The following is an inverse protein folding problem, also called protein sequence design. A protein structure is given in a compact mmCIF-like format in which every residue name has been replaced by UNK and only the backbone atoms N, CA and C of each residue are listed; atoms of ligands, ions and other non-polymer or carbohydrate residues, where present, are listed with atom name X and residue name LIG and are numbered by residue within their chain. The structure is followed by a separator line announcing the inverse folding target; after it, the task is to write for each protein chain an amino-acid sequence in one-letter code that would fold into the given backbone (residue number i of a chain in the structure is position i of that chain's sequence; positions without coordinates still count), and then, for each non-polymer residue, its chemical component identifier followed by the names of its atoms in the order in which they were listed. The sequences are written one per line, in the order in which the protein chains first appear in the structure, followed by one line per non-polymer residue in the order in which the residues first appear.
data_IF_561020614658
#
_entry.id   IF_561020614658
#
_cell.length_a   1.000
_cell.length_b   1.000
_cell.length_c   1.000
_cell.angle_alpha   90.00
_cell.angle_beta   90.00
_cell.angle_gamma   90.00
#
_symmetry.space_group_name_H-M   'P 1'
#
loop_
_entity.id
_entity.type
_entity.pdbx_description
1 polymer ?
#
# COMPACT_ATOMS: atom_id res chain seq x y z
N UNK A 1 10.21 -3.33 5.83
CA UNK A 1 9.72 -4.59 4.83
C UNK A 1 8.44 -4.80 5.97
N UNK A 2 8.74 -5.91 7.00
CA UNK A 2 7.81 -6.45 7.92
C UNK A 2 7.01 -5.24 8.85
N UNK A 3 7.99 -4.17 9.52
CA UNK A 3 6.77 -2.97 9.57
C UNK A 3 5.90 -2.10 9.22
N UNK A 4 6.62 -2.39 7.45
CA UNK A 4 5.87 -1.16 6.41
C UNK A 4 4.64 -2.38 6.31
N UNK A 5 4.51 -3.64 6.18
CA UNK A 5 3.00 -4.52 5.94
C UNK A 5 2.53 -4.01 7.38
N UNK A 6 2.77 -4.28 8.53
CA UNK A 6 2.02 -4.15 9.74
C UNK A 6 1.00 -2.70 9.61
N UNK A 7 1.76 -1.53 9.43
CA UNK A 7 1.69 -0.32 9.20
C UNK A 7 0.49 0.42 8.25
N UNK A 8 0.62 -0.80 6.89
CA UNK A 8 -0.77 -0.42 6.07
C UNK A 8 -2.22 -1.07 7.04
N UNK A 9 -1.88 -1.83 7.39
CA UNK A 9 -3.13 -2.39 8.37
C UNK A 9 -3.84 -1.88 9.58
N UNK A 10 -2.54 -0.57 10.25
CA UNK A 10 -3.14 0.19 11.02
C UNK A 10 -3.88 1.05 10.51
N UNK A 11 -3.55 1.53 9.76
CA UNK A 11 -4.39 2.82 8.94
C UNK A 11 -5.84 2.42 8.66
N UNK A 12 -6.16 1.13 8.69
CA UNK A 12 -7.78 0.48 8.30
C UNK A 12 -8.17 0.20 9.41
N UNK A 13 -7.61 -0.15 10.61
CA UNK A 13 -8.29 -0.42 11.70
C UNK A 13 -8.62 0.97 12.70
N UNK A 14 -7.92 1.57 12.81
CA UNK A 14 -7.49 3.07 13.42
C UNK A 14 -9.27 3.39 14.11
N UNK A 15 -9.09 3.80 15.27
CA UNK A 15 -10.06 4.96 15.61
C UNK A 15 -11.13 3.63 16.29
N UNK A 16 -10.81 2.53 16.19
CA UNK A 16 -12.17 1.56 16.72
C UNK A 16 -11.25 0.08 16.89
N UNK A 17 -9.94 -0.46 16.56
CA UNK A 17 -9.34 -1.70 17.29
C UNK A 17 -9.04 -1.18 18.78
N UNK A 18 -8.77 -2.25 19.57
CA UNK A 18 -8.07 -2.17 20.41
C UNK A 18 -6.69 -2.66 20.71
N UNK A 19 -5.74 -1.54 20.96
CA UNK A 19 -4.48 -1.57 21.06
C UNK A 19 -3.95 -2.70 21.56
N UNK A 20 -4.58 -3.61 22.21
CA UNK A 20 -3.98 -4.54 22.58
C UNK A 20 -3.72 -5.33 21.77
N UNK A 21 -5.18 -5.62 21.25
CA UNK A 21 -5.37 -6.99 19.56
C UNK A 21 -4.61 -6.59 18.70
N UNK A 22 -3.87 -5.10 18.56
CA UNK A 22 -3.51 -4.48 17.70
C UNK A 22 -1.89 -5.08 17.48
N UNK A 23 -1.48 -4.87 18.76
CA UNK A 23 -0.37 -5.08 19.19
C UNK A 23 0.58 -6.94 19.04
N UNK A 24 -1.04 -7.56 19.03
CA UNK A 24 -1.22 -9.16 19.40
C UNK A 24 -0.93 -9.46 17.73
N UNK A 25 -1.87 -8.62 17.08
CA UNK A 25 -2.30 -9.08 15.56
C UNK A 25 -0.56 -8.55 15.03
N UNK A 26 -0.05 -7.42 15.02
CA UNK A 26 1.15 -6.89 14.66
C UNK A 26 2.54 -7.99 14.71
N UNK A 27 2.83 -8.64 16.34
CA UNK A 27 3.57 -9.77 16.55
C UNK A 27 3.40 -10.71 15.96
N UNK A 28 1.61 -11.50 15.28
CA UNK A 28 1.89 -12.09 14.44
C UNK A 28 2.01 -12.06 12.86
N UNK A 29 1.99 -11.24 12.91
CA UNK A 29 1.88 -11.13 11.59
C UNK A 29 3.49 -10.64 10.83
N UNK A 30 4.29 -10.17 11.95
CA UNK A 30 5.39 -9.58 11.61
C UNK A 30 6.60 -11.14 12.21
N UNK A 31 6.01 -11.67 12.89
CA UNK A 31 6.70 -13.31 13.42
C UNK A 31 6.08 -14.37 12.71
N UNK A 32 5.19 -14.37 11.98
CA UNK A 32 4.55 -15.70 11.30
C UNK A 32 4.23 -15.57 9.99
N UNK A 33 3.22 -14.27 9.59
CA UNK A 33 2.69 -14.57 8.35
C UNK A 33 3.33 -14.00 7.44
N UNK A 34 4.27 -12.85 7.69
CA UNK A 34 5.37 -11.69 6.57
C UNK A 34 6.55 -12.73 6.68
N UNK A 35 6.82 -13.31 7.47
CA UNK A 35 7.90 -14.48 7.00
C UNK A 35 7.81 -15.77 6.11
N UNK A 36 6.39 -16.19 6.18
CA UNK A 36 5.95 -17.30 5.33
C UNK A 36 5.84 -16.41 3.87
N UNK A 37 4.98 -14.78 3.19
CA UNK A 37 4.73 -14.44 2.17
C UNK A 37 6.33 -14.29 1.80
N UNK A 38 7.09 -13.61 2.52
CA UNK A 38 8.73 -13.20 1.96
C UNK A 38 9.56 -14.44 1.48
N UNK A 39 9.45 -15.27 2.49
CA UNK A 39 9.54 -17.02 1.85
C UNK A 39 9.27 -17.55 0.75
N UNK A 40 8.10 -17.40 0.77
CA UNK A 40 7.77 -17.80 -0.78
C UNK A 40 7.80 -17.36 -2.04
N UNK A 41 8.06 -16.07 -1.52
CA UNK A 41 8.16 -14.83 -3.19
C UNK A 41 10.18 -15.13 -3.52
N UNK A 42 10.35 -14.74 -2.10
CA UNK A 42 12.31 -14.41 -2.67
C UNK A 42 13.48 -15.79 -2.12
N UNK A 43 12.97 -16.45 -1.33
CA UNK A 43 13.61 -17.44 -0.76
C UNK A 43 14.06 -18.21 -1.89
N UNK A 44 15.02 -18.89 -2.21
CA UNK A 44 15.75 -19.70 -3.58
C UNK A 44 14.53 -20.89 -3.37
N UNK A 45 14.24 -21.56 -2.22
CA UNK A 45 13.45 -22.92 -2.03
C UNK A 45 12.03 -22.24 -1.84
N UNK A 46 11.60 -21.14 -2.02
CA UNK A 46 10.15 -20.28 -1.93
C UNK A 46 9.40 -21.00 -3.11
N UNK A 47 8.25 -21.38 -3.27
CA UNK A 47 7.69 -22.13 -4.26
C UNK A 47 6.94 -21.04 -5.05
N UNK A 48 7.07 -19.77 -5.27
CA UNK A 48 6.62 -18.80 -5.82
C UNK A 48 8.17 -17.78 -7.21
N UNK A 49 9.36 -18.55 -5.62
CA UNK A 49 10.47 -17.86 -6.74
C UNK A 49 11.30 -18.25 -7.67
N UNK A 50 11.47 -16.84 -8.62
CA UNK A 50 12.05 -17.26 -9.71
C UNK A 50 13.62 -17.51 -9.58
N UNK A 51 14.54 -18.21 -8.18
CA UNK A 51 15.43 -18.53 -7.57
C UNK A 51 15.07 -19.97 -7.60
N UNK A 52 13.59 -20.85 -7.61
CA UNK A 52 13.46 -22.12 -7.34
C UNK A 52 13.74 -22.83 -8.47
N UNK A 53 13.86 -24.22 -8.55
CA UNK A 53 14.45 -24.69 -9.33
C UNK A 53 12.82 -25.74 -9.97
N UNK A 54 12.39 -25.60 -8.88
CA UNK A 54 10.60 -26.24 -9.47
C UNK A 54 9.78 -25.25 -8.61
N UNK A 55 9.20 -24.05 -9.10
CA UNK A 55 8.53 -23.52 -8.90
C UNK A 55 6.77 -23.46 -9.06
N UNK A 56 6.37 -23.07 -8.52
CA UNK A 56 4.66 -23.53 -8.77
C UNK A 56 4.49 -23.27 -9.83
N UNK A 57 3.58 -24.22 -11.05
CA UNK A 57 3.20 -23.93 -12.38
C UNK A 57 4.58 -23.52 -13.35
N UNK A 58 5.55 -24.22 -12.66
CA UNK A 58 7.35 -23.81 -13.68
C UNK A 58 7.31 -22.45 -13.77
N UNK A 59 6.94 -21.56 -13.01
CA UNK A 59 7.11 -20.15 -13.44
C UNK A 59 7.24 -19.60 -12.40
N UNK A 60 8.32 -18.88 -11.76
CA UNK A 60 8.51 -18.08 -11.06
C UNK A 60 8.04 -16.46 -11.06
N UNK A 61 7.37 -15.50 -9.72
CA UNK A 61 7.27 -14.79 -9.89
C UNK A 61 7.89 -13.68 -9.65
N UNK A 62 8.12 -12.78 -10.50
CA UNK A 62 9.15 -11.58 -10.41
C UNK A 62 8.71 -10.63 -9.62
N UNK A 63 9.26 -10.40 -8.32
CA UNK A 63 9.01 -9.18 -7.08
C UNK A 63 10.25 -8.56 -7.00
N UNK A 64 10.82 -7.33 -7.14
CA UNK A 64 12.22 -6.78 -6.57
C UNK A 64 11.52 -6.52 -5.33
N UNK A 65 10.66 -5.43 -5.23
CA UNK A 65 10.71 -4.79 -3.66
C UNK A 65 9.87 -5.10 -2.87
N UNK A 66 8.51 -5.85 -3.00
CA UNK A 66 7.95 -6.29 -2.40
C UNK A 66 6.23 -6.18 -2.64
N UNK A 67 5.99 -6.08 -3.95
CA UNK A 67 4.69 -5.71 -4.41
C UNK A 67 4.14 -7.16 -4.00
N UNK A 68 3.80 -7.76 -3.76
CA UNK A 68 3.22 -9.10 -3.43
C UNK A 68 3.23 -9.36 -1.85
N UNK A 69 4.96 -9.83 -1.55
CA UNK A 69 5.04 -10.15 0.28
C UNK A 69 4.75 -8.87 1.18
N UNK A 70 5.02 -7.56 0.82
CA UNK A 70 4.53 -6.94 1.34
C UNK A 70 3.02 -5.91 1.26
N UNK A 71 2.94 -5.50 0.11
CA UNK A 71 1.52 -4.56 -0.43
C UNK A 71 0.36 -5.32 -0.60
N UNK A 72 0.31 -6.28 -1.07
CA UNK A 72 -0.68 -7.38 -1.60
C UNK A 72 -1.06 -7.63 -0.56
N UNK A 73 -0.46 -8.64 0.01
CA UNK A 73 -0.25 -8.99 1.63
C UNK A 73 -0.69 -8.09 2.39
N UNK A 74 -0.49 -7.41 2.33
CA UNK A 74 -0.72 -6.11 4.08
C UNK A 74 -2.66 -5.61 3.00
N UNK A 75 -2.78 -5.48 1.77
CA UNK A 75 -3.98 -5.03 1.54
C UNK A 75 -4.77 -6.11 1.56
N UNK A 76 -4.65 -6.99 1.58
CA UNK A 76 -5.50 -8.27 1.49
C UNK A 76 -6.03 -8.33 3.09
N UNK A 77 -4.94 -7.90 3.80
CA UNK A 77 -5.46 -8.32 5.39
C UNK A 77 -5.58 -7.26 5.94
N UNK A 78 -5.65 -5.97 5.11
CA UNK A 78 -6.61 -4.60 5.66
C UNK A 78 -7.72 -4.97 5.42
N UNK A 79 -8.39 -5.72 3.82
CA UNK A 79 -9.33 -5.83 3.45
C UNK A 79 -10.48 -6.72 4.57
N UNK A 80 -9.63 -7.86 5.13
CA UNK A 80 -10.28 -9.15 6.14
C UNK A 80 -10.22 -8.75 7.42
N UNK A 81 -9.37 -7.69 7.82
CA UNK A 81 -9.58 -6.71 9.14
C UNK A 81 -11.01 -5.56 8.30
N UNK A 82 -10.89 -5.23 7.71
CA UNK A 82 -12.20 -3.94 7.76
C UNK A 82 -13.59 -4.72 7.69
N UNK A 83 -13.56 -5.52 7.07
CA UNK A 83 -14.80 -7.02 7.18
C UNK A 83 -14.89 -7.10 8.56
N UNK A 84 -14.24 -7.74 9.12
CA UNK A 84 -13.96 -8.37 10.69
C UNK A 84 -14.54 -7.20 11.63
N UNK A 85 -13.78 -6.44 11.96
CA UNK A 85 -14.07 -4.93 12.83
C UNK A 85 -15.32 -4.22 12.40
N UNK A 86 -16.01 -4.45 11.10
CA UNK A 86 -17.01 -3.38 10.81
C UNK A 86 -16.74 -2.29 10.28
N UNK A 87 -17.72 -1.45 9.94
CA UNK A 87 -17.56 -0.26 9.72
C UNK A 87 -17.01 1.02 10.44
N UNK A 88 -17.14 2.24 10.56
CA UNK A 88 -16.86 3.26 11.55
C UNK A 88 -18.03 3.64 11.44
N UNK A 89 -18.68 3.97 12.96
CA UNK A 89 -20.20 4.67 13.39
C UNK A 89 -20.16 5.87 12.43
N UNK A 90 -21.60 5.98 12.17
CA UNK A 90 -21.71 7.36 11.30
C UNK A 90 -21.55 7.14 9.77
N UNK A 91 -20.76 6.41 9.37
CA UNK A 91 -20.32 6.29 7.91
C UNK A 91 -21.12 5.84 7.55
N UNK A 92 -21.97 4.44 7.45
CA UNK A 92 -23.15 3.98 6.68
C UNK A 92 -24.50 3.96 7.76
N UNK A 93 -24.66 3.98 8.63
CA UNK A 93 -25.94 3.72 9.81
C UNK A 93 -25.97 5.28 10.54
N UNK A 94 -27.29 5.50 10.77
CA UNK A 94 -27.98 6.37 11.18
C UNK A 94 -27.87 5.93 12.75
N UNK A 95 -28.41 6.92 14.09
CA UNK A 95 -27.94 6.41 15.27
C UNK A 95 -29.15 5.35 16.09
N UNK A 96 -30.11 5.28 14.75
CA UNK A 96 -31.11 3.76 15.00
C UNK A 96 -30.56 2.85 14.47
N UNK A 97 -29.45 2.74 13.72
CA UNK A 97 -28.78 1.56 13.06
C UNK A 97 -30.02 1.37 11.58
N UNK A 98 -30.42 2.65 11.51
CA UNK A 98 -30.47 2.58 10.02
C UNK A 98 -29.62 2.78 8.53
N UNK A 99 -29.88 2.23 7.90
CA UNK A 99 -28.57 2.86 6.43
C UNK A 99 -29.33 3.76 6.07
N UNK A 100 -28.52 4.74 5.93
CA UNK A 100 -28.58 6.15 4.86
C UNK A 100 -28.40 6.08 3.32
N UNK A 101 -29.28 6.72 2.63
CA UNK A 101 -29.38 6.10 1.05
C UNK A 101 -27.96 6.80 0.82
N UNK A 102 -27.05 7.38 1.18
CA UNK A 102 -25.53 7.32 0.56
C UNK A 102 -24.75 7.35 1.80
N UNK A 103 -23.61 6.60 2.11
CA UNK A 103 -22.42 6.68 2.47
C UNK A 103 -22.15 8.30 3.35
N UNK A 104 -21.85 8.44 4.21
CA UNK A 104 -21.48 9.91 4.65
C UNK A 104 -20.01 10.32 5.00
N UNK A 105 -19.31 11.28 4.17
CA UNK A 105 -17.94 11.70 4.25
C UNK A 105 -17.57 11.54 5.98
N UNK A 106 -16.16 10.90 6.06
CA UNK A 106 -15.23 10.84 7.64
C UNK A 106 -14.06 11.61 6.90
N UNK A 107 -14.37 13.22 6.53
CA UNK A 107 -12.99 13.92 6.60
C UNK A 107 -11.50 14.07 7.32
N UNK A 108 -10.74 13.54 6.38
CA UNK A 108 -9.12 13.28 7.07
C UNK A 108 -9.00 15.05 8.40
N UNK A 109 -8.34 14.88 9.20
CA UNK A 109 -8.24 15.58 10.06
C UNK A 109 -7.10 17.02 10.07
N UNK A 110 -6.37 16.50 8.78
CA UNK A 110 -5.22 17.46 8.33
C UNK A 110 -4.84 16.90 7.04
N UNK A 111 -5.24 17.75 6.14
CA UNK A 111 -4.33 17.90 4.40
C UNK A 111 -3.00 17.79 4.85
N UNK A 112 -2.49 18.53 5.19
CA UNK A 112 -0.99 19.09 5.54
C UNK A 112 -0.21 18.08 6.19
N UNK A 113 -0.56 17.42 7.19
CA UNK A 113 0.14 16.37 7.68
C UNK A 113 -0.30 14.89 6.45
N UNK A 114 -1.17 14.72 6.26
CA UNK A 114 -1.57 13.79 5.11
C UNK A 114 0.07 14.08 3.82
N UNK A 115 -0.21 15.09 3.43
CA UNK A 115 1.22 15.58 2.58
C UNK A 115 2.44 15.49 2.93
N UNK A 116 2.71 15.66 4.09
CA UNK A 116 4.10 15.50 5.04
C UNK A 116 4.61 14.38 5.43
N UNK A 117 3.17 13.35 5.43
CA UNK A 117 3.22 11.91 5.45
C UNK A 117 3.55 11.16 4.01
N UNK A 118 2.85 11.49 3.23
CA UNK A 118 3.19 11.16 1.58
C UNK A 118 4.60 11.32 1.00
N UNK A 119 5.34 12.55 1.54
CA UNK A 119 6.48 12.89 1.30
C UNK A 119 7.22 12.16 1.96
N UNK A 120 6.89 12.26 3.26
CA UNK A 120 8.04 10.87 4.05
C UNK A 120 8.03 9.05 3.08
N UNK A 121 6.74 9.25 3.05
CA UNK A 121 6.44 7.50 2.30
C UNK A 121 7.44 8.08 0.90
N UNK A 122 7.15 8.58 0.29
CA UNK A 122 8.28 8.53 -0.94
C UNK A 122 9.51 8.72 -0.89
N UNK A 123 9.99 9.49 -0.30
CA UNK A 123 11.35 9.89 0.42
C UNK A 123 11.83 8.29 0.36
N UNK A 124 11.30 7.70 1.83
CA UNK A 124 11.22 6.39 2.12
C UNK A 124 11.28 5.58 0.87
N UNK A 125 10.67 5.13 0.30
CA UNK A 125 10.48 4.37 -0.95
C UNK A 125 11.79 4.40 -1.53
N UNK A 126 12.48 5.37 -1.93
CA UNK A 126 13.89 5.32 -2.14
C UNK A 126 15.01 3.80 -1.50
N UNK A 127 14.87 3.70 -0.55
CA UNK A 127 15.31 2.93 0.12
C UNK A 127 14.91 2.02 -0.14
N UNK A 128 13.56 1.79 0.08
CA UNK A 128 12.49 0.20 -0.44
C UNK A 128 12.83 0.10 -1.84
N UNK A 129 13.14 0.43 -2.60
CA UNK A 129 12.53 0.31 -3.86
C UNK A 129 14.23 -0.08 -5.24
N UNK A 130 15.03 0.94 -4.95
CA UNK A 130 16.60 0.59 -5.35
C UNK A 130 17.36 0.05 -4.48
N UNK A 131 17.03 0.38 -2.89
CA UNK A 131 17.98 -0.57 -1.90
C UNK A 131 17.38 -2.22 -2.32
N UNK A 132 16.43 -2.63 -2.72
CA UNK A 132 16.23 -3.96 -2.96
C UNK A 132 17.02 -4.81 -4.07
N UNK A 133 17.71 -3.96 -4.27
CA UNK A 133 19.46 -4.29 -5.44
C UNK A 133 19.96 -4.43 -4.51
N UNK A 134 20.03 -4.69 -3.15
CA UNK A 134 21.01 -5.14 -2.36
C UNK A 134 22.38 -4.97 -2.18
N UNK A 135 23.45 -4.57 -3.71
CA UNK A 135 24.50 -4.07 -3.53
C UNK A 135 24.65 -3.29 -4.99
N UNK A 136 25.23 -2.10 -4.68
CA UNK A 136 26.10 -1.63 -6.17
C UNK A 136 27.59 -1.84 -6.31
N UNK A 137 28.23 -2.73 -6.27
CA UNK A 137 29.19 -3.38 -6.11
C UNK A 137 29.83 -3.24 -7.66
N UNK A 138 28.91 -3.34 -9.07
CA UNK A 138 29.01 -3.29 -10.36
C UNK A 138 28.48 -2.52 -10.86
N UNK A 139 29.28 -2.34 -12.34
CA UNK A 139 28.12 -1.38 -12.79
C UNK A 139 27.02 -1.55 -13.54
N UNK A 140 27.15 -2.57 -13.53
CA UNK A 140 25.38 -3.35 -13.96
C UNK A 140 24.23 -2.90 -12.66
N UNK A 141 24.97 -3.49 -11.46
CA UNK A 141 23.83 -3.34 -10.33
C UNK A 141 23.48 -2.22 -9.94
N UNK A 142 24.52 -1.47 -10.42
CA UNK A 142 24.26 0.32 -10.04
C UNK A 142 23.61 1.01 -11.01
N UNK A 143 23.56 0.38 -12.13
CA UNK A 143 22.58 0.81 -13.24
C UNK A 143 20.90 0.21 -13.01
N UNK A 144 20.78 -1.20 -12.51
CA UNK A 144 19.61 -1.37 -11.89
C UNK A 144 18.93 -0.64 -11.02
N UNK A 145 19.87 -0.22 -10.05
CA UNK A 145 19.65 0.83 -8.90
C UNK A 145 18.70 1.87 -9.06
N UNK A 146 19.74 2.74 -9.93
CA UNK A 146 19.46 4.07 -10.39
C UNK A 146 18.50 3.95 -11.61
N UNK A 147 18.01 3.07 -12.11
CA UNK A 147 16.78 2.66 -12.98
C UNK A 147 15.89 2.78 -12.14
N UNK A 148 15.40 1.60 -10.56
CA UNK A 148 14.39 1.38 -10.12
C UNK A 148 14.48 2.70 -9.47
N UNK A 149 15.30 3.91 -9.06
CA UNK A 149 15.12 5.16 -8.14
C UNK A 149 14.56 5.87 -8.85
N UNK A 150 14.86 6.54 -10.86
CA UNK A 150 13.94 6.60 -12.16
C UNK A 150 12.51 6.51 -11.77
N UNK A 151 12.36 5.38 -11.83
CA UNK A 151 10.94 4.65 -12.07
C UNK A 151 10.24 4.69 -10.91
N UNK A 152 10.78 4.66 -9.81
CA UNK A 152 10.01 4.80 -8.46
C UNK A 152 9.67 6.20 -8.62
N UNK A 153 10.06 7.62 -8.83
CA UNK A 153 10.30 8.60 -9.14
C UNK A 153 8.80 8.84 -9.98
N UNK A 154 9.03 8.36 -11.52
CA UNK A 154 7.46 8.03 -12.45
C UNK A 154 6.98 7.67 -11.76
N UNK A 155 6.85 6.85 -11.45
CA UNK A 155 5.44 5.82 -11.08
C UNK A 155 4.77 6.49 -10.09
N UNK A 156 5.50 6.84 -9.06
CA UNK A 156 4.53 8.22 -7.79
C UNK A 156 4.06 9.27 -8.71
N UNK A 157 4.73 10.31 -9.86
CA UNK A 157 4.22 10.83 -10.36
C UNK A 157 3.39 10.68 -11.10
N UNK A 158 2.96 9.35 -11.79
CA UNK A 158 2.44 9.11 -12.90
C UNK A 158 0.83 9.05 -12.30
N UNK A 159 1.03 8.10 -11.12
CA UNK A 159 0.43 7.82 -10.14
C UNK A 159 -0.93 9.01 -9.88
N UNK A 160 0.22 10.13 -9.17
CA UNK A 160 -0.39 11.14 -8.88
C UNK A 160 -1.09 11.89 -9.84
N UNK A 161 -0.54 12.24 -10.88
CA UNK A 161 -1.30 12.93 -12.16
C UNK A 161 -2.58 11.90 -12.32
N UNK A 162 -2.42 10.99 -12.63
CA UNK A 162 -3.59 10.04 -13.16
C UNK A 162 -5.00 9.96 -12.43
N UNK A 163 -4.50 9.97 -10.94
CA UNK A 163 -5.50 9.20 -9.84
C UNK A 163 -6.10 10.81 -9.56
N UNK A 164 -5.59 12.31 -9.62
CA UNK A 164 -6.14 13.33 -9.82
C UNK A 164 -6.77 13.79 -10.86
N UNK A 165 -6.40 13.21 -12.23
CA UNK A 165 -7.43 13.48 -12.81
C UNK A 165 -8.23 12.62 -13.50
N UNK A 166 -8.28 11.27 -13.15
CA UNK A 166 -9.36 10.43 -13.05
C UNK A 166 -10.26 11.09 -12.44
N UNK A 167 -10.09 11.49 -10.93
CA UNK A 167 -11.08 11.35 -10.28
C UNK A 167 -11.84 13.25 -10.26
N UNK A 168 -11.22 13.90 -10.55
CA UNK A 168 -11.84 14.96 -11.25
C UNK A 168 -12.34 14.95 -12.77
N UNK A 169 -12.63 14.55 -13.57
CA UNK A 169 -13.42 14.28 -14.51
C UNK A 169 -14.65 13.26 -14.07
N UNK A 170 -14.18 12.15 -13.26
CA UNK A 170 -15.75 11.30 -12.55
C UNK A 170 -16.63 12.28 -11.98
N UNK A 171 -15.70 13.25 -11.27
CA UNK A 171 -16.95 14.29 -9.86
C UNK A 171 -17.39 15.01 -11.25
N UNK A 172 -16.76 15.82 -12.68
CA UNK A 172 -17.49 16.80 -13.36
C UNK A 172 -18.70 15.76 -14.04
N UNK A 173 -18.39 14.64 -14.32
CA UNK A 173 -19.38 13.93 -15.05
C UNK A 173 -20.47 13.76 -14.11
N UNK A 174 -20.53 13.67 -12.38
CA UNK A 174 -21.83 13.57 -11.57
C UNK A 174 -21.54 14.80 -11.53
N UNK A 175 -21.26 15.96 -10.97
CA UNK A 175 -21.68 17.39 -10.51
C UNK A 175 -21.85 18.38 -11.35
N UNK A 176 -20.94 18.00 -12.51
CA UNK A 176 -21.15 19.59 -13.74
C UNK A 176 -19.85 20.08 -13.18
N UNK A 177 -19.17 20.24 -12.21
CA UNK A 177 -18.07 20.91 -11.69
C UNK A 177 -17.03 20.22 -11.66
N UNK A 178 -15.84 20.99 -12.43
CA UNK A 178 -14.24 20.61 -12.04
C UNK A 178 -13.60 20.50 -10.56
N UNK A 179 -13.45 20.14 -9.88
CA UNK A 179 -12.86 20.33 -8.64
C UNK A 179 -11.66 19.54 -8.51
N UNK A 180 -10.17 19.92 -7.68
CA UNK A 180 -9.01 19.32 -7.98
C UNK A 180 -8.60 18.91 -6.60
N UNK A 181 -8.93 17.71 -6.01
CA UNK A 181 -8.25 17.49 -4.78
C UNK A 181 -7.00 16.49 -4.92
N UNK A 182 -6.31 17.38 -3.60
CA UNK A 182 -4.36 17.03 -3.22
C UNK A 182 -4.95 15.39 -2.91
N UNK A 183 -6.08 15.13 -2.30
CA UNK A 183 -6.16 13.88 -1.25
C UNK A 183 -6.35 12.41 -2.49
N UNK A 184 -6.67 13.13 -3.79
CA UNK A 184 -6.63 12.02 -4.79
C UNK A 184 -5.40 11.81 -5.17
N UNK A 185 -4.36 12.85 -5.23
CA UNK A 185 -2.93 12.97 -5.83
C UNK A 185 -2.14 12.42 -5.39
N UNK A 186 -2.26 12.38 -3.73
CA UNK A 186 -1.63 11.88 -2.64
C UNK A 186 -1.70 10.44 -2.63
N UNK A 187 -3.58 9.84 -2.38
CA UNK A 187 -3.47 8.20 -2.94
C UNK A 187 -3.26 7.95 -4.08
N UNK A 188 -3.24 9.06 -4.81
CA UNK A 188 -2.24 8.19 -6.58
C UNK A 188 -0.81 8.19 -6.39
N UNK A 189 -0.56 8.84 -5.91
CA UNK A 189 1.26 8.74 -5.58
C UNK A 189 1.60 7.52 -4.46
N UNK A 190 1.19 7.64 -3.76
CA UNK A 190 1.13 5.88 -2.83
C UNK A 190 1.32 4.75 -3.80
N UNK A 191 -0.35 5.09 -4.35
CA UNK A 191 -0.56 3.72 -5.22
C UNK A 191 0.55 3.17 -6.54
N UNK A 192 1.40 4.51 -7.09
CA UNK A 192 2.07 4.42 -8.15
C UNK A 192 3.31 4.31 -7.50
N UNK A 193 3.41 4.21 -6.45
CA UNK A 193 4.92 3.80 -5.70
C UNK A 193 4.68 2.24 -5.35
N UNK A 194 3.51 1.62 -5.23
CA UNK A 194 3.61 -0.11 -4.85
C UNK A 194 3.18 -0.41 -6.16
N UNK A 195 3.18 0.08 -7.04
CA UNK A 195 3.23 -1.02 -8.56
C UNK A 195 4.13 -0.86 -9.11
#
# INVERSE_FOLDING_TARGET
FACALSSIVAGTVAERCKMQAYLLYSTFLCGFVYPVAAHSFWAYQGFLSPGNADPLFGVGAVDLAGSGPVHMTGGVLALVMAVILGPRMGRFYDENGAPYDEPRDIPGHSVALQFLGTFCLWFGWYGFNPGSTLTIASSNRGSVAALAAVNTSLGAAAGAVSAMFTASILEERRTGVVTYDLTNAMNGCLTGLVA
#
